data_IF_053025949789
#
_entry.id   IF_053025949789
#
_cell.length_a   1.000
_cell.length_b   1.000
_cell.length_c   1.000
_cell.angle_alpha   90.00
_cell.angle_beta   90.00
_cell.angle_gamma   90.00
#
_symmetry.space_group_name_H-M   'P 1'
#
loop_
_entity.id
_entity.type
_entity.pdbx_description
1 polymer ?
#
# COMPACT_ATOMS: atom_id res chain seq x y z
N UNK A 1 -15.74 -17.72 -12.05
CA UNK A 1 -15.37 -18.44 -11.49
C UNK A 1 -13.82 -18.80 -12.20
N UNK A 2 -12.92 -18.47 -11.93
CA UNK A 2 -11.73 -19.09 -12.59
C UNK A 2 -11.13 -20.46 -11.93
N UNK A 3 -11.39 -21.33 -12.49
CA UNK A 3 -11.41 -22.88 -11.78
C UNK A 3 -10.40 -23.24 -12.77
N UNK A 4 -9.05 -23.26 -12.11
CA UNK A 4 -7.79 -23.91 -13.07
C UNK A 4 -8.30 -25.67 -12.71
N UNK A 5 -7.82 -25.82 -13.44
CA UNK A 5 -8.71 -27.46 -13.55
C UNK A 5 -7.66 -27.91 -12.75
N UNK A 6 -8.26 -28.78 -11.96
CA UNK A 6 -8.12 -29.21 -10.81
C UNK A 6 -8.68 -28.84 -9.34
N UNK A 7 -9.34 -28.00 -8.86
CA UNK A 7 -10.16 -27.62 -8.00
C UNK A 7 -9.21 -27.09 -6.77
N UNK A 8 -8.13 -26.68 -7.59
CA UNK A 8 -7.11 -25.55 -6.66
C UNK A 8 -8.47 -24.01 -6.30
N UNK A 9 -7.73 -24.13 -4.87
CA UNK A 9 -8.12 -22.84 -4.35
C UNK A 9 -7.19 -21.71 -3.33
N UNK A 10 -6.65 -21.19 -3.63
CA UNK A 10 -5.97 -20.03 -3.14
C UNK A 10 -6.06 -19.95 -1.17
N UNK A 11 -7.09 -19.88 -1.00
CA UNK A 11 -7.55 -19.85 0.09
C UNK A 11 -6.86 -21.10 1.01
N UNK A 12 -7.16 -21.96 0.35
CA UNK A 12 -6.36 -23.57 1.25
C UNK A 12 -4.83 -23.51 1.12
N UNK A 13 -4.19 -22.65 0.57
CA UNK A 13 -2.73 -22.84 0.47
C UNK A 13 -1.87 -21.95 1.30
N UNK A 14 -2.94 -20.67 1.40
CA UNK A 14 -2.83 -19.15 2.22
C UNK A 14 -3.00 -19.40 3.64
N UNK A 15 -2.01 -19.07 4.46
CA UNK A 15 -2.65 -19.26 6.36
C UNK A 15 -3.27 -18.19 6.78
N UNK A 16 -2.87 -16.94 5.80
CA UNK A 16 -4.09 -15.42 6.35
C UNK A 16 -5.58 -15.25 6.34
N UNK A 17 -6.21 -16.33 5.95
CA UNK A 17 -7.22 -16.86 5.45
C UNK A 17 -8.21 -16.09 7.22
N UNK A 18 -7.24 -16.01 8.27
CA UNK A 18 -7.60 -15.38 8.83
C UNK A 18 -7.61 -13.45 9.09
N UNK A 19 -6.60 -13.38 8.52
CA UNK A 19 -6.92 -11.67 8.35
C UNK A 19 -7.86 -11.34 7.18
N UNK A 20 -8.35 -12.22 6.12
CA UNK A 20 -9.08 -12.15 5.27
C UNK A 20 -10.22 -11.69 6.03
N UNK A 21 -10.73 -12.13 7.43
CA UNK A 21 -12.42 -12.31 8.34
C UNK A 21 -12.25 -10.74 8.75
N UNK A 22 -10.87 -9.95 8.85
CA UNK A 22 -11.48 -8.65 9.34
C UNK A 22 -11.54 -7.37 7.81
N UNK A 23 -11.22 -8.02 7.02
CA UNK A 23 -11.58 -6.99 5.59
C UNK A 23 -12.96 -7.60 5.52
N UNK A 24 -13.69 -8.56 5.85
CA UNK A 24 -15.05 -9.27 5.93
C UNK A 24 -15.67 -8.49 6.83
N UNK A 25 -15.15 -8.57 7.65
CA UNK A 25 -16.19 -7.65 8.71
C UNK A 25 -16.33 -6.03 8.20
N UNK A 26 -15.48 -5.12 7.55
CA UNK A 26 -15.69 -3.70 6.97
C UNK A 26 -15.97 -4.01 5.67
N UNK A 27 -17.05 -4.55 5.19
CA UNK A 27 -17.53 -4.84 4.13
C UNK A 27 -17.22 -5.51 2.40
N UNK A 28 -15.46 -6.34 2.91
CA UNK A 28 -15.30 -6.46 1.80
C UNK A 28 -16.25 -7.55 1.15
N UNK A 29 -16.46 -7.62 -0.36
CA UNK A 29 -17.44 -8.01 -1.27
C UNK A 29 -17.43 -9.50 -1.07
N UNK A 30 -17.83 -10.05 -1.35
CA UNK A 30 -17.98 -11.73 -1.07
C UNK A 30 -17.83 -12.47 -2.24
N UNK A 31 -17.78 -12.24 -3.60
CA UNK A 31 -16.92 -12.47 -4.77
C UNK A 31 -15.64 -13.27 -4.16
N UNK A 32 -15.38 -14.09 -5.45
CA UNK A 32 -14.31 -15.16 -4.68
C UNK A 32 -12.80 -14.14 -5.34
N UNK A 33 -13.28 -13.07 -6.43
CA UNK A 33 -12.07 -12.25 -7.08
C UNK A 33 -11.53 -11.38 -5.49
N UNK A 34 -12.64 -10.51 -5.21
CA UNK A 34 -12.22 -9.64 -4.07
C UNK A 34 -11.84 -10.61 -3.10
N UNK A 35 -12.04 -11.93 -2.29
CA UNK A 35 -11.27 -12.81 -1.78
C UNK A 35 -9.83 -12.37 -1.87
N UNK A 36 -9.57 -13.68 -3.15
CA UNK A 36 -8.86 -13.79 -3.44
C UNK A 36 -7.44 -12.71 -3.30
N UNK A 37 -8.10 -11.42 -3.91
CA UNK A 37 -7.11 -9.74 -4.16
C UNK A 37 -6.77 -9.64 -2.49
N UNK A 38 -7.55 -9.73 -1.26
CA UNK A 38 -7.38 -9.80 -0.34
C UNK A 38 -6.61 -10.95 0.31
N UNK A 39 -6.21 -12.28 -0.21
CA UNK A 39 -5.54 -13.10 0.15
C UNK A 39 -3.96 -12.58 -0.44
N UNK A 40 -4.04 -12.58 -1.61
CA UNK A 40 -2.74 -11.98 -2.21
C UNK A 40 -2.15 -10.83 -1.42
N UNK A 41 -3.01 -9.40 -0.84
CA UNK A 41 -2.46 -8.39 -0.03
C UNK A 41 -2.03 -9.26 1.37
N UNK A 42 -2.33 -9.90 2.04
CA UNK A 42 -2.21 -10.12 2.99
C UNK A 42 -0.89 -11.11 3.21
N UNK A 43 -1.08 -11.66 2.18
CA UNK A 43 0.15 -12.79 2.19
C UNK A 43 1.38 -12.12 1.52
N UNK A 44 1.48 -11.50 0.80
CA UNK A 44 2.62 -10.34 0.17
C UNK A 44 3.04 -9.12 1.56
N UNK A 45 1.98 -9.02 1.97
CA UNK A 45 2.36 -8.11 3.19
C UNK A 45 3.54 -8.91 4.40
N UNK A 46 2.51 -9.74 4.79
CA UNK A 46 3.21 -10.62 5.80
C UNK A 46 4.54 -11.50 5.37
N UNK A 47 5.16 -11.78 4.11
CA UNK A 47 6.07 -12.36 3.29
C UNK A 47 7.17 -10.77 3.20
N UNK A 48 6.46 -9.56 3.88
CA UNK A 48 7.56 -8.65 3.60
C UNK A 48 7.10 -7.97 2.04
N UNK A 49 6.47 -8.52 1.74
CA UNK A 49 6.36 -7.57 0.00
C UNK A 49 5.34 -6.00 0.04
N UNK A 50 5.74 -5.03 -0.85
CA UNK A 50 4.76 -4.16 -0.32
C UNK A 50 3.77 -4.44 -1.90
N UNK A 51 2.59 -4.52 -1.78
CA UNK A 51 1.43 -4.74 -2.13
C UNK A 51 0.90 -3.73 -3.22
N UNK A 52 0.84 -3.92 -4.58
CA UNK A 52 0.08 -2.61 -5.33
C UNK A 52 -0.87 -3.05 -5.62
N UNK A 53 -1.96 -2.03 -5.60
CA UNK A 53 -3.54 -2.36 -5.69
C UNK A 53 -3.99 -1.55 -6.91
N UNK A 54 -4.52 -2.21 -7.45
CA UNK A 54 -5.09 -1.23 -9.12
C UNK A 54 -6.73 -1.57 -8.79
N UNK A 55 -7.26 -0.35 -8.43
CA UNK A 55 -8.17 0.29 -7.49
C UNK A 55 -9.06 1.45 -8.38
N UNK A 56 -9.75 0.72 -9.48
CA UNK A 56 -10.50 1.92 -10.47
C UNK A 56 -11.76 2.86 -9.76
N UNK A 57 -12.14 1.84 -8.86
CA UNK A 57 -13.50 2.18 -7.61
C UNK A 57 -13.23 2.68 -6.35
N UNK A 58 -11.84 3.05 -6.04
CA UNK A 58 -11.40 3.09 -4.53
C UNK A 58 -12.15 2.19 -3.78
N UNK A 59 -12.19 0.54 -3.78
CA UNK A 59 -12.90 -0.20 -2.78
C UNK A 59 -11.83 -0.40 -2.20
N UNK A 60 -10.35 -1.02 -2.78
CA UNK A 60 -9.60 -1.36 -2.14
C UNK A 60 -9.02 -0.22 -0.67
N UNK A 61 -9.31 0.90 -0.97
CA UNK A 61 -8.59 2.35 0.26
C UNK A 61 -9.67 2.08 1.15
N UNK A 62 -11.00 1.81 0.55
CA UNK A 62 -11.81 2.04 1.51
C UNK A 62 -12.00 0.85 2.78
N UNK A 63 -11.54 -0.34 2.13
CA UNK A 63 -11.41 -1.34 2.62
C UNK A 63 -10.15 -1.33 3.76
N UNK A 64 -9.17 -0.85 3.36
CA UNK A 64 -7.92 -0.52 4.17
C UNK A 64 -8.33 0.33 5.01
N UNK A 65 -9.02 1.32 4.83
CA UNK A 65 -9.25 2.20 5.76
C UNK A 65 -9.97 1.86 6.47
N UNK A 66 -11.16 0.66 6.83
CA UNK A 66 -12.08 0.19 7.85
C UNK A 66 -11.41 -0.43 8.35
N UNK A 67 -10.32 -1.78 7.82
CA UNK A 67 -9.47 -2.43 8.58
C UNK A 67 -8.15 -1.87 9.94
N UNK A 68 -8.21 -1.12 9.20
CA UNK A 68 -7.03 -0.33 10.00
C UNK A 68 -7.09 1.11 10.92
N UNK A 69 -8.67 1.97 10.35
CA UNK A 69 -9.33 3.07 10.72
C UNK A 69 -7.91 4.40 11.20
N UNK A 70 -7.80 4.33 12.27
CA UNK A 70 -7.25 6.01 12.38
C UNK A 70 -5.75 5.32 12.67
N UNK A 71 -4.90 3.99 12.31
CA UNK A 71 -3.68 3.53 12.54
C UNK A 71 -3.24 3.89 10.94
N UNK A 72 -4.02 3.68 10.25
CA UNK A 72 -3.81 3.87 8.78
C UNK A 72 -3.04 5.49 8.06
N UNK A 73 -1.91 5.65 8.30
CA UNK A 73 -1.03 6.53 7.88
C UNK A 73 -1.61 6.48 6.14
N UNK A 74 -2.04 7.48 5.78
CA UNK A 74 -2.14 7.80 4.03
C UNK A 74 -1.50 8.86 3.30
N UNK A 75 -1.36 8.93 2.04
CA UNK A 75 -0.59 10.15 1.55
C UNK A 75 -1.65 10.21 0.18
N UNK A 76 -2.34 11.22 -0.27
CA UNK A 76 -2.62 11.16 -1.89
C UNK A 76 -2.26 12.20 -2.46
N UNK A 77 -2.25 12.15 -3.81
CA UNK A 77 -1.88 12.36 -4.91
C UNK A 77 -2.29 14.56 -4.89
N UNK A 78 -2.98 14.91 -3.81
CA UNK A 78 -3.65 15.90 -3.45
C UNK A 78 -3.02 16.42 -2.39
N UNK A 79 -2.13 15.84 -1.45
CA UNK A 79 -1.84 16.49 0.08
C UNK A 79 -0.62 17.06 0.23
N UNK A 80 -0.80 18.28 -0.31
CA UNK A 80 0.34 19.58 -0.26
C UNK A 80 1.07 19.61 1.07
N UNK A 81 1.98 19.23 1.35
CA UNK A 81 2.88 19.42 2.80
C UNK A 81 3.35 20.22 2.34
N UNK A 82 3.38 21.69 2.75
CA UNK A 82 4.34 22.87 2.30
C UNK A 82 5.17 22.58 3.52
N UNK A 83 6.46 22.31 3.46
CA UNK A 83 7.84 23.44 3.70
C UNK A 83 9.28 22.45 3.82
N UNK A 84 9.80 23.50 2.40
CA UNK A 84 11.52 24.07 3.07
C UNK A 84 12.51 23.20 2.54
N UNK A 85 12.82 23.31 1.37
CA UNK A 85 13.79 23.21 0.93
C UNK A 85 14.34 24.80 0.04
N UNK A 86 15.48 25.42 0.14
CA UNK A 86 15.93 26.31 -0.35
C UNK A 86 17.41 25.95 -1.26
N UNK A 87 17.75 26.36 -2.10
CA UNK A 87 18.61 26.18 -3.12
C UNK A 87 18.48 24.89 -4.04
N UNK A 88 17.72 24.37 -4.53
CA UNK A 88 17.70 23.90 -6.16
C UNK A 88 16.77 23.98 -7.10
N UNK A 89 17.67 23.84 -8.25
CA UNK A 89 16.32 24.20 -9.78
C UNK A 89 15.03 23.87 -9.11
N UNK A 90 14.19 24.82 -10.02
CA UNK A 90 12.73 24.41 -9.47
C UNK A 90 12.16 23.13 -9.93
N UNK A 91 12.77 22.57 -11.08
CA UNK A 91 12.34 20.90 -11.43
C UNK A 91 12.90 20.32 -10.11
N UNK A 92 14.28 20.17 -10.08
CA UNK A 92 14.53 19.19 -8.70
C UNK A 92 14.14 19.79 -7.43
N UNK A 93 13.32 20.70 -6.84
CA UNK A 93 12.89 20.54 -5.78
C UNK A 93 11.44 20.80 -5.72
N UNK A 94 10.46 20.31 -7.27
CA UNK A 94 9.73 19.80 -6.91
C UNK A 94 10.00 18.64 -6.56
N UNK A 95 10.59 17.88 -7.56
CA UNK A 95 10.70 16.58 -7.26
C UNK A 95 11.64 15.99 -5.69
N UNK A 96 11.80 17.26 -5.30
CA UNK A 96 12.62 16.48 -3.60
C UNK A 96 11.78 16.80 -2.63
N UNK A 97 10.84 17.82 -2.84
CA UNK A 97 9.80 18.39 -2.37
C UNK A 97 9.01 17.26 -1.74
N UNK A 98 8.15 16.72 -3.19
CA UNK A 98 7.34 15.48 -3.35
C UNK A 98 8.12 14.02 -2.79
N UNK A 99 9.26 14.14 -2.78
CA UNK A 99 9.75 12.90 -2.37
C UNK A 99 10.35 12.99 -0.79
N UNK A 100 9.83 13.94 -0.20
CA UNK A 100 10.04 14.38 0.94
C UNK A 100 9.04 13.66 2.00
N UNK A 101 8.04 14.73 1.64
CA UNK A 101 6.36 13.89 1.62
C UNK A 101 6.21 12.01 1.61
N UNK A 102 6.54 11.70 0.93
CA UNK A 102 6.83 10.03 0.48
C UNK A 102 7.59 9.50 2.14
N UNK A 103 8.96 9.86 1.89
CA UNK A 103 9.84 9.26 2.66
C UNK A 103 9.52 9.61 4.27
N UNK A 104 9.11 11.11 4.47
CA UNK A 104 8.89 11.22 5.69
C UNK A 104 7.35 10.73 6.52
N UNK A 105 6.40 10.43 5.65
CA UNK A 105 5.65 9.21 5.84
C UNK A 105 5.82 7.90 6.05
N UNK A 106 6.63 7.49 4.90
CA UNK A 106 7.02 5.95 4.92
C UNK A 106 8.44 5.56 6.86
N UNK A 107 9.32 6.94 7.30
CA UNK A 107 9.37 6.89 8.35
C UNK A 107 8.83 6.91 9.42
N UNK A 108 7.86 7.76 9.56
CA UNK A 108 6.60 8.21 10.43
C UNK A 108 5.85 6.31 10.54
N UNK A 109 6.03 5.76 9.48
CA UNK A 109 4.75 4.51 9.57
C UNK A 109 5.83 3.21 10.54
N UNK A 110 7.21 3.59 9.90
CA UNK A 110 8.47 2.63 10.85
C UNK A 110 8.18 2.90 12.28
N UNK A 111 8.63 4.49 12.21
CA UNK A 111 9.21 4.60 13.50
C UNK A 111 7.83 4.40 14.56
N UNK A 112 6.61 4.49 13.94
CA UNK A 112 5.53 3.79 14.72
C UNK A 112 4.56 2.82 14.51
N UNK A 113 5.41 2.18 13.78
CA UNK A 113 4.80 0.77 13.37
C UNK A 113 3.26 0.86 13.35
N UNK A 114 3.04 1.83 11.94
CA UNK A 114 1.73 1.76 11.58
C UNK A 114 1.74 1.60 9.66
N UNK A 115 0.61 0.93 9.84
CA UNK A 115 0.62 0.86 8.18
C UNK A 115 0.28 2.34 7.05
N UNK A 116 1.20 1.93 5.99
CA UNK A 116 1.05 3.19 5.50
C UNK A 116 0.28 2.60 3.99
N UNK A 117 -0.57 3.47 3.52
CA UNK A 117 -1.40 3.88 2.39
C UNK A 117 -0.58 4.84 1.37
N UNK A 118 -0.44 4.44 -0.10
CA UNK A 118 -0.11 5.90 -0.92
C UNK A 118 -1.15 6.01 -2.14
N UNK A 119 -1.70 6.69 -2.18
CA UNK A 119 -2.66 6.72 -3.23
C UNK A 119 -2.78 7.58 -4.11
N UNK A 120 -1.61 7.00 -5.54
CA UNK A 120 -1.67 7.72 -6.25
C UNK A 120 -1.57 7.24 -7.57
N UNK A 121 -1.23 8.39 -9.18
CA UNK A 121 -1.49 7.04 -9.99
C UNK A 121 0.33 6.86 -10.67
N UNK A 122 0.45 6.21 -11.91
CA UNK A 122 1.77 5.67 -12.09
C UNK A 122 2.63 6.81 -11.68
N UNK A 123 3.19 7.91 -12.03
CA UNK A 123 4.03 8.77 -11.34
C UNK A 123 4.12 8.98 -10.05
N UNK A 124 3.11 8.94 -8.63
CA UNK A 124 3.18 8.69 -7.60
C UNK A 124 4.22 7.24 -7.47
N UNK A 125 3.50 5.92 -8.06
CA UNK A 125 4.04 4.62 -7.92
C UNK A 125 5.51 4.68 -8.22
N UNK A 126 6.17 5.52 -9.32
CA UNK A 126 7.46 5.42 -9.78
C UNK A 126 8.19 6.52 -8.71
N UNK A 127 7.64 7.54 -7.92
CA UNK A 127 8.24 7.56 -7.06
C UNK A 127 8.59 7.37 -5.91
N UNK A 128 7.35 6.68 -5.28
CA UNK A 128 7.98 5.86 -3.83
C UNK A 128 8.85 4.66 -4.46
N UNK A 129 8.81 4.17 -5.75
CA UNK A 129 10.07 3.07 -5.99
C UNK A 129 11.97 3.24 -6.11
N UNK A 130 11.29 5.00 -6.69
CA UNK A 130 12.62 5.66 -6.62
C UNK A 130 12.81 5.92 -5.04
N UNK A 131 12.10 6.35 -3.97
CA UNK A 131 12.55 6.80 -2.70
C UNK A 131 12.78 5.50 -2.16
N UNK A 132 12.47 3.99 -2.30
CA UNK A 132 12.49 2.89 -1.38
C UNK A 132 14.05 2.47 -2.34
N UNK A 133 14.13 2.37 -3.68
CA UNK A 133 15.75 2.07 -4.17
C UNK A 133 16.89 3.15 -3.45
N UNK A 134 16.49 4.53 -2.85
CA UNK A 134 17.62 5.32 -2.09
C UNK A 134 17.25 5.01 -1.02
N UNK A 135 16.99 3.97 0.07
CA UNK A 135 17.06 3.84 1.02
C UNK A 135 16.38 2.22 1.07
N UNK A 136 17.76 1.35 0.87
CA UNK A 136 17.79 0.46 1.25
C UNK A 136 17.62 -0.17 2.43
N UNK A 137 18.01 0.25 3.88
CA UNK A 137 17.63 0.54 4.90
C UNK A 137 16.30 -0.10 4.92
N UNK A 138 15.02 1.02 4.38
CA UNK A 138 13.56 0.79 4.23
C UNK A 138 13.12 0.00 3.25
N UNK A 139 13.65 -0.78 2.35
CA UNK A 139 13.43 -2.12 1.39
C UNK A 139 13.27 -3.17 2.26
N UNK A 140 12.55 -3.85 2.23
CA UNK A 140 11.82 -5.25 2.81
C UNK A 140 13.17 -6.52 2.67
N UNK A 141 13.49 -7.44 3.75
CA UNK A 141 14.59 -8.25 3.75
C UNK A 141 14.10 -9.33 2.31
N UNK A 142 15.44 -9.39 1.65
CA UNK A 142 15.23 -10.25 0.31
C UNK A 142 15.42 -11.72 0.97
#
# INVERSE_FOLDING_TARGET
RFEVAGGFRLEQHLECARSVRAWESVGLAQDPCSRDNALCTCACAIAGWVPVLVDPLGQAVRWLEGVFGDALLCLSDGDQASQGLATLTQEAREELEELGDVLGLLERGLATNRPVLIEGGEALAGRVLLALARRPDLAPPA
#
